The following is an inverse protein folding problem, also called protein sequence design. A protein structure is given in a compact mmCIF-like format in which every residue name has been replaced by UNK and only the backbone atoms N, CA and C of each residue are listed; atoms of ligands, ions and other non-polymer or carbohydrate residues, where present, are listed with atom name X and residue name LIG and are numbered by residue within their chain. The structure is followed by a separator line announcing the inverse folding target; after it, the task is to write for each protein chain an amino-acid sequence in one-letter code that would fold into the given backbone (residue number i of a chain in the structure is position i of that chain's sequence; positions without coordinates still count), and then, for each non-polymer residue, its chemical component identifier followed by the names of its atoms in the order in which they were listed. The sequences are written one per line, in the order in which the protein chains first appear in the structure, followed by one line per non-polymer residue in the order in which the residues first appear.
data_IF_581181486603
#
_entry.id   IF_581181486603
#
_cell.length_a   1.000
_cell.length_b   1.000
_cell.length_c   1.000
_cell.angle_alpha   90.00
_cell.angle_beta   90.00
_cell.angle_gamma   90.00
#
_symmetry.space_group_name_H-M   'P 1'
#
loop_
_entity.id
_entity.type
_entity.pdbx_description
1 polymer ?
#
# COMPACT_ATOMS: atom_id res chain seq x y z
N UNK A 1 -10.14 -14.99 -0.96
CA UNK A 1 -10.60 -15.06 -2.72
C UNK A 1 -8.93 -15.49 -2.83
N UNK A 2 -9.14 -15.90 -3.77
CA UNK A 2 -8.01 -16.07 -4.98
C UNK A 2 -7.99 -15.00 -6.04
N UNK A 3 -7.09 -14.48 -6.03
CA UNK A 3 -6.49 -13.72 -7.57
C UNK A 3 -5.17 -13.92 -7.97
N UNK A 4 -5.34 -14.41 -9.81
CA UNK A 4 -4.13 -14.74 -10.58
C UNK A 4 -3.79 -13.76 -11.18
N UNK A 5 -2.63 -12.66 -11.16
CA UNK A 5 -2.75 -11.84 -12.11
C UNK A 5 -1.38 -12.23 -13.09
N UNK A 6 -1.87 -12.42 -14.56
CA UNK A 6 -0.61 -13.20 -15.33
C UNK A 6 0.15 -11.76 -16.00
N UNK A 7 0.66 -10.68 -16.09
CA UNK A 7 1.09 -9.49 -16.84
C UNK A 7 2.03 -10.31 -17.93
N UNK A 8 1.82 -9.57 -19.08
CA UNK A 8 3.07 -9.51 -20.16
C UNK A 8 3.58 -7.97 -20.59
N UNK A 9 4.99 -8.09 -20.18
CA UNK A 9 5.15 -6.85 -20.45
C UNK A 9 5.85 -6.81 -21.92
N UNK A 10 5.68 -6.16 -22.73
CA UNK A 10 6.29 -6.23 -24.04
C UNK A 10 7.22 -4.57 -24.07
N UNK A 11 8.09 -4.84 -23.88
CA UNK A 11 9.13 -3.68 -24.32
C UNK A 11 10.00 -3.80 -25.65
N UNK A 12 10.17 -2.96 -26.65
CA UNK A 12 11.14 -2.98 -28.11
C UNK A 12 12.56 -3.92 -27.49
N UNK A 13 12.42 -4.68 -28.24
CA UNK A 13 13.52 -5.52 -28.08
C UNK A 13 13.68 -6.55 -27.18
N UNK A 14 13.01 -7.80 -27.18
CA UNK A 14 13.20 -8.95 -26.77
C UNK A 14 13.73 -9.64 -25.10
N UNK A 15 12.81 -9.12 -24.41
CA UNK A 15 12.71 -9.96 -23.30
C UNK A 15 11.12 -10.18 -22.92
N UNK A 16 10.77 -11.94 -23.29
CA UNK A 16 9.18 -12.08 -22.89
C UNK A 16 9.93 -12.58 -21.29
N UNK A 17 9.31 -11.60 -20.81
CA UNK A 17 9.10 -12.14 -18.84
C UNK A 17 7.84 -12.61 -18.73
N UNK A 18 7.72 -13.64 -18.33
CA UNK A 18 6.54 -14.20 -17.65
C UNK A 18 6.70 -14.24 -16.51
N UNK A 19 5.65 -12.95 -16.11
CA UNK A 19 5.73 -12.57 -14.71
C UNK A 19 4.51 -12.92 -14.00
N UNK A 20 4.31 -13.82 -13.07
CA UNK A 20 3.28 -14.73 -12.26
C UNK A 20 3.32 -14.00 -10.87
N UNK A 21 2.50 -13.51 -10.32
CA UNK A 21 1.69 -13.43 -8.61
C UNK A 21 0.56 -13.99 -8.83
N UNK A 22 0.38 -14.76 -7.51
CA UNK A 22 -0.46 -15.49 -6.51
C UNK A 22 -0.76 -14.78 -5.93
N UNK A 23 -1.84 -14.72 -5.01
CA UNK A 23 -2.35 -13.55 -3.86
C UNK A 23 -3.28 -14.58 -3.70
N UNK A 24 -3.23 -15.11 -2.16
CA UNK A 24 -4.04 -15.61 -1.15
C UNK A 24 -4.36 -14.64 -0.13
N UNK A 25 -5.91 -14.32 0.19
CA UNK A 25 -5.87 -13.63 1.10
C UNK A 25 -7.35 -14.39 1.89
N UNK A 26 -7.54 -14.04 3.92
CA UNK A 26 -8.33 -14.34 4.25
C UNK A 26 -8.71 -13.33 4.91
N UNK A 27 -10.01 -12.87 5.32
CA UNK A 27 -10.48 -12.05 6.32
C UNK A 27 -11.45 -12.13 7.31
N UNK A 28 -11.44 -11.73 8.37
CA UNK A 28 -12.72 -11.63 8.90
C UNK A 28 -12.82 -10.17 9.95
N UNK A 29 -14.27 -9.94 9.88
CA UNK A 29 -14.78 -8.78 10.39
C UNK A 29 -16.23 -8.82 11.36
N UNK A 30 -15.62 -8.23 12.35
CA UNK A 30 -16.87 -8.28 13.56
C UNK A 30 -16.98 -6.89 14.05
N UNK A 31 -18.28 -6.72 13.68
CA UNK A 31 -19.00 -5.38 14.03
C UNK A 31 -20.23 -5.38 15.04
N UNK A 32 -20.39 -4.57 16.04
CA UNK A 32 -21.21 -4.62 16.89
C UNK A 32 -22.18 -2.81 16.84
N UNK A 33 -23.38 -2.84 17.12
CA UNK A 33 -24.00 -1.76 17.18
C UNK A 33 -25.20 -1.95 17.94
N UNK A 34 -24.88 -0.64 19.51
CA UNK A 34 -26.03 -0.99 20.10
C UNK A 34 -25.85 0.75 20.45
N UNK A 35 -27.27 1.37 20.31
CA UNK A 35 -27.81 2.78 20.38
C UNK A 35 -27.25 3.91 20.08
N UNK A 36 -26.03 4.45 20.34
CA UNK A 36 -24.91 5.33 19.71
C UNK A 36 -23.54 5.08 19.42
N UNK A 37 -23.76 3.79 19.80
CA UNK A 37 -22.39 3.38 19.69
C UNK A 37 -21.87 2.11 18.46
N UNK A 38 -20.72 2.22 17.10
CA UNK A 38 -21.10 1.33 15.99
C UNK A 38 -19.01 0.98 16.45
N UNK A 39 -19.17 -0.53 16.58
CA UNK A 39 -17.31 -0.55 16.33
C UNK A 39 -17.45 -1.47 15.85
N UNK A 40 -16.42 -1.87 14.84
CA UNK A 40 -15.99 -2.73 14.10
C UNK A 40 -14.45 -3.15 13.82
N UNK A 41 -14.04 -4.10 14.45
CA UNK A 41 -12.95 -4.92 13.85
C UNK A 41 -12.46 -5.99 13.15
N UNK A 42 -11.85 -6.10 12.82
CA UNK A 42 -11.11 -6.42 10.77
C UNK A 42 -9.86 -7.12 11.33
N UNK A 43 -9.66 -8.13 10.98
CA UNK A 43 -8.44 -8.41 10.45
C UNK A 43 -8.30 -8.97 8.96
N UNK A 44 -7.37 -8.73 8.35
CA UNK A 44 -6.89 -9.98 7.03
C UNK A 44 -5.42 -10.15 6.76
N UNK A 45 -5.43 -11.61 6.51
CA UNK A 45 -4.06 -11.93 6.23
C UNK A 45 -3.67 -12.18 4.67
N UNK A 46 -2.41 -11.68 4.31
CA UNK A 46 -2.42 -12.16 3.25
C UNK A 46 -1.15 -12.95 2.85
N UNK A 47 -0.97 -13.57 1.94
CA UNK A 47 0.23 -13.87 1.38
C UNK A 47 0.37 -14.07 -0.72
N UNK A 48 1.16 -13.44 -0.73
CA UNK A 48 1.40 -12.94 -2.21
C UNK A 48 2.96 -13.48 -2.49
N UNK A 49 2.91 -14.65 -3.23
CA UNK A 49 3.77 -15.45 -3.95
C UNK A 49 3.89 -14.42 -5.34
N UNK A 50 5.34 -14.37 -5.51
CA UNK A 50 5.79 -13.62 -6.39
C UNK A 50 6.54 -14.88 -7.14
N UNK A 51 6.35 -15.46 -8.68
CA UNK A 51 7.41 -16.04 -9.19
C UNK A 51 7.67 -15.08 -11.11
N UNK A 52 9.04 -15.34 -11.07
CA UNK A 52 9.50 -15.04 -12.48
C UNK A 52 10.72 -15.91 -12.39
N UNK A 53 11.55 -16.51 -13.32
CA UNK A 53 12.52 -17.38 -13.97
C UNK A 53 13.80 -16.82 -13.20
N UNK A 54 13.53 -15.28 -12.73
CA UNK A 54 15.11 -15.58 -11.88
C UNK A 54 15.08 -15.13 -9.89
N UNK A 55 13.58 -14.87 -10.00
CA UNK A 55 13.04 -14.28 -8.69
C UNK A 55 11.97 -14.84 -8.15
N UNK A 56 12.18 -15.87 -6.86
CA UNK A 56 10.98 -16.28 -5.96
C UNK A 56 10.85 -15.27 -4.56
N UNK A 57 9.82 -15.05 -3.92
CA UNK A 57 9.65 -14.15 -3.14
C UNK A 57 8.18 -14.51 -2.54
N UNK A 58 7.75 -14.50 -1.31
CA UNK A 58 6.71 -14.60 -0.15
C UNK A 58 6.75 -13.65 0.53
N UNK A 59 5.27 -12.71 0.48
CA UNK A 59 5.30 -11.87 1.33
C UNK A 59 4.02 -12.32 1.75
N UNK A 60 3.91 -12.31 3.50
CA UNK A 60 3.40 -12.12 4.38
C UNK A 60 2.83 -10.86 4.96
N UNK A 61 1.56 -10.78 5.10
CA UNK A 61 0.72 -9.52 5.66
C UNK A 61 -0.43 -9.87 6.89
N UNK A 62 -0.18 -9.23 8.11
CA UNK A 62 -1.68 -9.05 8.56
C UNK A 62 -1.97 -7.37 8.84
N UNK A 63 -2.93 -7.68 8.16
CA UNK A 63 -3.34 -6.20 8.23
C UNK A 63 -4.77 -5.72 9.19
N UNK A 64 -4.90 -5.57 10.25
CA UNK A 64 -5.85 -4.91 11.13
C UNK A 64 -6.35 -3.84 10.72
N UNK A 65 -7.26 -3.81 10.81
CA UNK A 65 -8.87 -2.75 11.27
C UNK A 65 -9.77 -2.21 11.84
N UNK A 66 -9.61 -0.95 12.87
CA UNK A 66 -10.46 -0.80 13.98
C UNK A 66 -11.20 0.71 12.88
N UNK A 67 -12.87 0.48 13.42
CA UNK A 67 -13.88 1.58 13.29
C UNK A 67 -14.48 1.66 14.69
N UNK A 68 -14.89 3.07 15.30
CA UNK A 68 -15.08 3.29 16.20
C UNK A 68 -16.18 4.71 15.69
N UNK A 69 -17.72 4.32 15.72
CA UNK A 69 -18.51 5.42 15.52
C UNK A 69 -19.69 5.46 17.12
N UNK A 70 -19.43 6.85 17.12
CA UNK A 70 -20.07 7.64 18.11
C UNK A 70 -21.52 8.73 17.60
N UNK A 71 -22.37 8.19 17.87
CA UNK A 71 -23.30 9.13 17.76
C UNK A 71 -23.76 9.92 19.07
N UNK A 72 -23.56 11.72 18.95
CA UNK A 72 -23.24 12.70 19.94
C UNK A 72 -25.05 12.92 20.54
N UNK A 73 -25.84 13.18 19.30
CA UNK A 73 -27.26 12.97 19.28
C UNK A 73 -27.54 12.92 17.63
N UNK A 74 -29.02 13.39 17.38
CA UNK A 74 -29.76 12.42 16.07
C UNK A 74 -28.83 13.92 14.75
N UNK A 75 -28.42 14.72 15.33
CA UNK A 75 -27.54 15.85 14.54
C UNK A 75 -25.91 15.48 13.74
N UNK A 76 -25.57 15.29 15.30
CA UNK A 76 -24.05 14.83 15.05
C UNK A 76 -23.36 13.60 15.31
N UNK A 77 -22.24 13.13 14.96
CA UNK A 77 -21.69 12.08 14.95
C UNK A 77 -20.29 12.24 14.98
N UNK A 78 -19.39 11.59 15.48
CA UNK A 78 -17.96 11.58 15.70
C UNK A 78 -17.50 9.95 15.04
N UNK A 79 -17.16 9.90 14.22
CA UNK A 79 -15.85 8.23 13.88
C UNK A 79 -14.45 8.39 13.73
N UNK A 80 -14.28 7.46 14.13
CA UNK A 80 -12.60 6.99 14.22
C UNK A 80 -12.16 5.77 13.25
N UNK A 81 -11.68 6.02 12.29
CA UNK A 81 -10.74 4.49 11.83
C UNK A 81 -9.52 4.34 11.91
N UNK A 82 -9.13 3.64 11.89
CA UNK A 82 -7.70 2.88 11.88
C UNK A 82 -7.56 1.94 10.88
N UNK A 83 -6.54 1.98 10.22
CA UNK A 83 -6.13 0.83 9.36
C UNK A 83 -4.81 0.48 9.09
N UNK A 84 -4.32 -0.72 8.74
CA UNK A 84 -2.73 -0.70 8.63
C UNK A 84 -2.92 -1.70 6.64
N UNK A 85 -1.93 -1.01 5.96
CA UNK A 85 -2.08 -1.79 4.49
C UNK A 85 -0.74 -1.84 4.30
N UNK A 86 -0.51 -2.96 3.56
CA UNK A 86 1.05 -3.11 3.49
C UNK A 86 1.22 -3.04 1.47
N UNK A 87 1.90 -2.81 0.96
CA UNK A 87 2.42 -2.61 -0.33
C UNK A 87 3.50 -3.01 -0.64
N UNK A 88 3.70 -4.15 -1.21
CA UNK A 88 4.59 -5.29 -1.83
C UNK A 88 5.47 -4.23 -2.64
N UNK A 89 6.82 -4.48 -3.19
CA UNK A 89 7.08 -3.87 -4.02
C UNK A 89 6.66 -4.86 -5.60
N UNK A 90 6.53 -4.24 -6.68
CA UNK A 90 6.61 -4.41 -8.28
C UNK A 90 7.58 -5.36 -8.67
N UNK A 91 7.52 -6.08 -9.34
CA UNK A 91 7.93 -7.42 -10.35
C UNK A 91 9.36 -6.29 -10.93
N UNK A 92 8.78 -5.14 -11.28
CA UNK A 92 10.04 -4.08 -12.23
C UNK A 92 10.94 -3.67 -10.76
N UNK A 93 10.54 -3.54 -9.66
CA UNK A 93 11.65 -2.38 -8.59
C UNK A 93 12.48 -3.50 -7.93
N UNK A 94 11.95 -5.12 -8.64
CA UNK A 94 12.39 -6.05 -7.63
C UNK A 94 13.84 -6.58 -8.94
N UNK A 95 13.58 -6.54 -10.08
CA UNK A 95 14.23 -6.93 -11.23
C UNK A 95 15.80 -6.42 -11.56
N UNK A 96 16.87 -7.29 -11.08
CA UNK A 96 17.66 -6.35 -11.12
C UNK A 96 18.30 -6.48 -12.38
N UNK A 97 17.80 -6.60 -13.41
CA UNK A 97 18.18 -5.66 -14.75
C UNK A 97 18.54 -4.64 -15.31
N UNK A 98 19.57 -4.28 -15.49
CA UNK A 98 19.40 -2.96 -16.50
C UNK A 98 18.37 -2.15 -17.97
N UNK A 99 18.02 -1.27 -17.11
CA UNK A 99 17.22 -1.03 -18.23
C UNK A 99 17.32 0.22 -19.00
N UNK A 100 17.54 0.29 -20.06
CA UNK A 100 18.32 1.63 -20.86
C UNK A 100 17.20 2.48 -21.24
N UNK A 101 16.69 3.69 -20.33
CA UNK A 101 15.27 4.50 -20.82
C UNK A 101 15.51 5.46 -22.16
N UNK A 102 17.42 6.00 -22.07
CA UNK A 102 17.35 7.11 -23.06
C UNK A 102 19.48 6.89 -23.00
N UNK A 103 20.02 6.81 -24.19
CA UNK A 103 21.00 6.85 -24.28
C UNK A 103 22.01 7.15 -22.41
N UNK A 104 21.38 8.30 -21.51
CA UNK A 104 22.19 8.76 -20.46
C UNK A 104 21.33 8.46 -19.47
N UNK A 105 20.31 7.49 -19.27
CA UNK A 105 19.62 7.11 -18.21
C UNK A 105 18.90 5.82 -18.06
N UNK A 106 19.57 5.20 -16.86
CA UNK A 106 19.28 3.54 -16.69
C UNK A 106 18.56 3.37 -15.59
N UNK A 107 17.88 2.29 -15.67
CA UNK A 107 16.79 1.94 -14.41
C UNK A 107 17.00 0.92 -14.30
N UNK A 108 17.20 0.58 -13.01
CA UNK A 108 17.58 -0.89 -12.14
C UNK A 108 17.08 -1.22 -11.33
N UNK A 109 16.40 -2.06 -11.26
CA UNK A 109 15.64 -2.72 -9.82
C UNK A 109 16.39 -3.09 -8.87
N UNK A 110 16.21 -3.16 -7.58
CA UNK A 110 16.61 -3.87 -6.24
C UNK A 110 15.60 -4.70 -5.92
N UNK A 111 16.44 -5.85 -5.98
CA UNK A 111 16.22 -7.66 -4.89
C UNK A 111 15.84 -7.63 -3.86
N UNK A 112 16.55 -6.51 -3.05
CA UNK A 112 16.41 -6.66 -1.89
C UNK A 112 15.55 -5.95 -1.05
N UNK A 113 14.55 -5.40 -1.84
CA UNK A 113 13.31 -4.29 -1.80
C UNK A 113 12.50 -5.43 -0.38
N UNK A 114 12.14 -4.32 0.71
CA UNK A 114 11.20 -4.87 1.43
C UNK A 114 10.10 -4.58 1.46
N UNK A 115 8.46 -4.82 1.51
CA UNK A 115 7.40 -4.53 1.28
C UNK A 115 8.07 -3.39 2.48
N UNK A 116 6.81 -2.54 2.33
CA UNK A 116 6.56 -1.01 3.35
C UNK A 116 4.55 -1.12 3.85
N UNK A 117 4.40 -0.84 5.23
CA UNK A 117 3.56 -0.80 5.37
C UNK A 117 3.01 0.65 5.97
N UNK A 118 1.50 1.08 5.52
CA UNK A 118 0.81 2.41 5.74
C UNK A 118 0.06 2.09 6.95
N UNK A 119 0.31 3.53 7.78
CA UNK A 119 -0.99 3.04 9.08
C UNK A 119 -1.61 4.21 8.49
N UNK A 120 -3.19 4.30 8.41
CA UNK A 120 -3.96 5.17 8.12
C UNK A 120 -4.88 5.34 9.52
N UNK A 121 -4.99 6.79 9.93
CA UNK A 121 -5.99 7.32 11.02
C UNK A 121 -6.97 7.96 10.14
N UNK A 122 -8.17 8.20 10.48
CA UNK A 122 -8.85 9.17 10.20
C UNK A 122 -10.16 10.03 11.76
N UNK A 123 -10.04 10.70 11.70
CA UNK A 123 -10.91 11.00 12.63
C UNK A 123 -12.01 11.90 12.00
N UNK A 124 -13.36 11.85 11.66
CA UNK A 124 -14.23 12.26 11.07
C UNK A 124 -15.26 13.01 11.96
N UNK A 125 -15.72 13.89 11.97
CA UNK A 125 -16.41 14.71 13.05
C UNK A 125 -18.03 15.49 12.07
N UNK A 126 -19.04 15.04 11.63
CA UNK A 126 -20.26 15.75 11.23
C UNK A 126 -21.23 16.25 11.79
N UNK A 127 -21.52 17.58 11.90
CA UNK A 127 -23.01 17.72 12.52
C UNK A 127 -24.10 19.02 11.53
N UNK A 128 -25.35 18.20 11.66
CA UNK A 128 -26.48 19.06 11.32
C UNK A 128 -27.17 19.92 11.78
N UNK A 129 -27.52 21.24 11.39
CA UNK A 129 -28.12 22.20 12.06
C UNK A 129 -28.90 23.09 11.24
N UNK A 130 -30.17 22.67 11.14
CA UNK A 130 -31.13 22.93 10.28
C UNK A 130 -30.34 22.67 8.83
N UNK A 131 -30.24 23.67 7.74
CA UNK A 131 -29.54 23.61 6.53
C UNK A 131 -28.54 23.51 6.59
N UNK A 132 -27.84 23.74 7.31
CA UNK A 132 -26.34 23.53 7.28
C UNK A 132 -25.46 22.18 7.80
N UNK A 133 -24.71 21.81 7.30
CA UNK A 133 -23.82 20.71 7.39
C UNK A 133 -22.26 21.50 7.58
N UNK A 134 -22.11 20.85 8.63
CA UNK A 134 -20.44 20.78 9.08
C UNK A 134 -19.63 19.50 9.37
N UNK A 135 -18.40 19.47 8.46
CA UNK A 135 -17.91 18.38 8.74
C UNK A 135 -16.07 18.90 9.36
N UNK A 136 -15.70 17.99 10.09
CA UNK A 136 -14.30 18.20 10.41
C UNK A 136 -13.54 16.53 9.84
N UNK A 137 -12.27 16.76 9.13
CA UNK A 137 -11.70 15.52 8.70
C UNK A 137 -10.66 15.76 8.88
N UNK A 138 -9.64 14.76 10.21
CA UNK A 138 -8.41 14.70 10.34
C UNK A 138 -7.59 13.29 10.16
N UNK A 139 -7.34 13.45 8.98
CA UNK A 139 -6.65 12.42 8.87
C UNK A 139 -4.68 12.45 9.27
N UNK A 140 -4.36 10.98 9.32
CA UNK A 140 -2.83 10.86 9.52
C UNK A 140 -2.32 9.69 9.17
N UNK A 141 -1.40 9.59 8.31
CA UNK A 141 -0.72 8.61 7.65
C UNK A 141 0.52 8.69 7.66
N UNK A 142 1.15 7.33 8.27
CA UNK A 142 2.24 6.92 8.34
C UNK A 142 2.95 5.75 7.64
N UNK A 143 3.89 6.05 6.76
CA UNK A 143 4.71 5.02 5.86
C UNK A 143 6.15 4.58 6.92
N UNK A 144 6.15 3.33 7.39
CA UNK A 144 7.36 2.24 7.18
C UNK A 144 7.80 2.42 6.33
N UNK A 145 9.34 2.04 6.29
CA UNK A 145 10.15 2.07 5.13
C UNK A 145 9.70 2.25 3.82
N UNK A 146 8.92 3.23 3.39
CA UNK A 146 8.58 3.51 1.63
C UNK A 146 9.48 3.20 0.47
N UNK A 147 9.29 2.75 -0.35
CA UNK A 147 10.06 2.17 -1.50
C UNK A 147 9.98 3.44 -2.39
N UNK A 148 10.99 4.19 -2.57
CA UNK A 148 11.30 5.53 -2.96
C UNK A 148 12.79 5.30 -3.79
N UNK A 149 12.26 6.24 -5.29
CA UNK A 149 13.29 6.04 -6.39
C UNK A 149 14.67 6.90 -5.82
N UNK A 150 15.73 6.71 -6.10
CA UNK A 150 16.77 7.02 -5.77
C UNK A 150 17.57 7.40 -7.05
N UNK A 151 18.22 8.49 -7.41
CA UNK A 151 18.85 8.66 -8.79
C UNK A 151 20.26 8.49 -8.19
N UNK A 152 21.30 7.97 -8.84
CA UNK A 152 22.94 8.53 -9.30
C UNK A 152 23.49 8.87 -9.80
N UNK A 153 24.25 9.86 -10.13
CA UNK A 153 25.34 9.78 -11.08
C UNK A 153 26.34 9.30 -11.37
N UNK A 154 26.71 8.57 -12.39
CA UNK A 154 28.32 7.73 -12.93
C UNK A 154 28.59 8.63 -14.15
N UNK A 155 29.45 9.32 -14.00
CA UNK A 155 29.66 9.82 -15.55
C UNK A 155 29.13 11.22 -15.97
N UNK A 156 28.50 10.28 -17.41
CA UNK A 156 27.38 10.92 -17.95
C UNK A 156 26.06 10.04 -17.78
N UNK A 157 26.34 9.17 -16.68
CA UNK A 157 24.83 8.44 -17.31
C UNK A 157 23.97 8.57 -15.53
N UNK A 158 23.36 9.18 -15.65
CA UNK A 158 22.01 8.69 -14.76
C UNK A 158 21.20 7.33 -14.32
N UNK A 159 21.84 6.78 -12.87
CA UNK A 159 21.52 5.32 -12.77
C UNK A 159 20.03 5.80 -11.38
N UNK A 160 18.80 5.15 -11.97
CA UNK A 160 17.51 4.99 -11.24
C UNK A 160 17.39 4.15 -10.44
N UNK A 161 17.59 3.75 -9.01
CA UNK A 161 17.21 2.68 -8.54
C UNK A 161 15.96 2.54 -7.56
N UNK A 162 15.58 2.17 -6.64
CA UNK A 162 15.14 2.04 -5.89
C UNK A 162 15.22 1.43 -4.83
N UNK A 163 14.68 2.00 -3.42
CA UNK A 163 15.50 2.18 -1.83
C UNK A 163 14.29 2.04 -0.69
N UNK A 164 14.25 1.31 0.07
CA UNK A 164 13.72 1.07 1.32
C UNK A 164 13.90 2.37 2.27
N UNK A 165 13.29 4.42 2.25
CA UNK A 165 13.90 5.10 3.29
C UNK A 165 13.14 4.84 4.36
N UNK A 166 13.54 5.56 5.49
CA UNK A 166 12.67 5.60 6.73
C UNK A 166 11.78 6.13 6.93
N UNK A 167 11.05 5.92 7.71
CA UNK A 167 9.76 5.97 7.54
C UNK A 167 9.05 7.55 7.77
N UNK A 168 8.05 7.86 7.19
CA UNK A 168 7.96 9.00 6.86
C UNK A 168 6.13 9.36 7.49
N UNK A 169 5.87 10.83 8.18
CA UNK A 169 4.75 10.85 8.64
C UNK A 169 3.84 11.96 7.28
N UNK A 170 2.62 12.26 7.52
CA UNK A 170 1.63 13.45 6.62
C UNK A 170 0.45 13.84 7.76
N UNK A 171 -0.01 14.83 8.04
CA UNK A 171 -1.27 14.90 8.85
C UNK A 171 -2.02 15.90 7.53
#
# INVERSE_FOLDING_TARGET
MLSLIKQKIQQHEVFESDQQQAEFSIFTEWSYRKKNITYSIGFRGNRVHFFNNSIKKDYYSFLPKVMLGYRLNENSSIRYSMGLSQTNPSLLELTDTEIWLDPYLVEKGNASLKPYCNLNNNLFYESQKGLFTFNVNLQHHYKHNPIMESVKEQGNIFFTTFDNMRSWNKY
#
